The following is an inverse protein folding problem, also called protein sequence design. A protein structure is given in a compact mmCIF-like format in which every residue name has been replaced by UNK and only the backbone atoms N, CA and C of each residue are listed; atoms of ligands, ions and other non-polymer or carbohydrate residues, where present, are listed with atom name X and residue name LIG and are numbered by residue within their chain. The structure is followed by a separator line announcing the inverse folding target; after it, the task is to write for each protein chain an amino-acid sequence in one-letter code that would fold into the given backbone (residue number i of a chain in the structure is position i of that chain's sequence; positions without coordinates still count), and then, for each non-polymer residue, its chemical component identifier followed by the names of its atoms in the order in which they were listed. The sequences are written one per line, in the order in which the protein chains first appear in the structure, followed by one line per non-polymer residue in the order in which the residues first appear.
data_IF_060096778439
#
_entry.id   IF_060096778439
#
_cell.length_a   1.000
_cell.length_b   1.000
_cell.length_c   1.000
_cell.angle_alpha   90.00
_cell.angle_beta   90.00
_cell.angle_gamma   90.00
#
_symmetry.space_group_name_H-M   'P 1'
#
loop_
_entity.id
_entity.type
_entity.pdbx_description
1 polymer ?
#
# COMPACT_ATOMS: atom_id res chain seq x y z
N UNK A 1 -17.88 17.79 29.93
CA UNK A 1 -18.42 18.66 28.50
C UNK A 1 -17.65 18.40 27.70
N UNK A 2 -18.34 18.08 26.56
CA UNK A 2 -17.99 16.89 25.22
C UNK A 2 -16.81 16.93 24.09
N UNK A 3 -16.46 16.24 23.62
CA UNK A 3 -15.48 15.73 22.60
C UNK A 3 -16.31 17.26 21.41
N UNK A 4 -15.08 17.31 20.45
CA UNK A 4 -15.07 17.78 19.32
C UNK A 4 -14.79 16.87 18.38
N UNK A 5 -16.13 17.19 17.62
CA UNK A 5 -15.58 16.35 16.33
C UNK A 5 -15.03 17.09 15.26
N UNK A 6 -13.79 16.89 14.44
CA UNK A 6 -13.74 17.69 13.65
C UNK A 6 -13.46 16.70 12.41
N UNK A 7 -14.26 16.84 11.71
CA UNK A 7 -14.21 16.50 10.25
C UNK A 7 -13.79 17.59 9.22
N UNK A 8 -12.44 17.09 8.58
CA UNK A 8 -12.04 17.92 7.84
C UNK A 8 -11.57 17.22 6.72
N UNK A 9 -12.01 17.54 4.98
CA UNK A 9 -11.64 16.85 4.26
C UNK A 9 -11.66 17.95 3.04
N UNK A 10 -10.12 17.54 2.25
CA UNK A 10 -9.47 17.85 0.80
C UNK A 10 -8.89 19.17 1.25
N UNK A 11 -7.17 18.72 1.07
CA UNK A 11 -6.55 20.10 0.52
C UNK A 11 -5.85 20.70 2.10
N UNK A 12 -5.27 19.52 3.10
CA UNK A 12 -4.35 20.26 3.86
C UNK A 12 -2.79 19.64 3.47
N UNK A 13 -1.86 20.83 3.59
CA UNK A 13 -0.77 20.82 3.35
C UNK A 13 -0.12 20.88 4.43
N UNK A 14 0.47 19.30 4.82
CA UNK A 14 1.39 19.22 5.96
C UNK A 14 2.37 19.96 6.11
N UNK A 15 2.55 20.65 7.37
CA UNK A 15 3.65 21.30 7.20
C UNK A 15 4.82 20.59 7.56
N UNK A 16 5.83 20.88 7.07
CA UNK A 16 7.61 19.82 7.54
C UNK A 16 7.88 19.97 9.02
N UNK A 17 6.83 19.80 9.93
CA UNK A 17 7.10 19.89 11.37
C UNK A 17 7.21 18.52 11.60
N UNK A 18 7.85 18.05 12.60
CA UNK A 18 7.71 16.76 13.29
C UNK A 18 6.72 16.03 12.92
N UNK A 19 6.02 15.71 12.04
CA UNK A 19 4.81 14.85 11.98
C UNK A 19 4.73 13.78 13.33
N UNK A 20 3.79 14.20 14.41
CA UNK A 20 3.72 12.87 14.80
C UNK A 20 3.70 11.67 14.41
N UNK A 21 3.78 10.55 15.14
CA UNK A 21 4.15 9.09 14.40
C UNK A 21 2.92 8.81 13.86
N UNK A 22 2.12 9.42 14.84
CA UNK A 22 0.50 8.86 14.76
C UNK A 22 0.00 9.13 13.67
N UNK A 23 -0.12 10.24 13.00
CA UNK A 23 -0.55 10.77 11.99
C UNK A 23 -0.09 10.07 10.73
N UNK A 24 1.64 9.71 10.77
CA UNK A 24 1.93 9.33 9.49
C UNK A 24 1.88 7.96 9.88
N UNK A 25 1.57 6.83 11.05
CA UNK A 25 0.83 5.73 10.84
C UNK A 25 -0.30 5.46 10.40
N UNK A 26 -1.01 6.20 11.05
CA UNK A 26 -2.73 5.93 10.41
C UNK A 26 -2.62 6.60 8.69
N UNK A 27 -1.95 7.36 8.33
CA UNK A 27 -2.04 7.79 6.95
C UNK A 27 -1.34 6.56 6.04
N UNK A 28 -0.25 5.95 6.39
CA UNK A 28 0.02 4.73 6.17
C UNK A 28 -1.02 3.59 6.04
N UNK A 29 -1.08 3.38 7.29
CA UNK A 29 -2.07 2.20 6.98
C UNK A 29 -4.06 2.44 6.23
N UNK A 30 -4.03 3.89 5.94
CA UNK A 30 -4.69 4.35 5.01
C UNK A 30 -4.76 3.95 3.63
N UNK A 31 -3.05 4.23 3.23
CA UNK A 31 -2.89 3.57 1.86
C UNK A 31 -2.83 1.98 2.26
N UNK A 32 -2.05 1.43 2.70
CA UNK A 32 -2.43 0.36 2.21
C UNK A 32 -3.59 -0.59 2.35
N UNK A 33 -4.63 -0.31 3.12
CA UNK A 33 -5.97 -0.45 2.49
C UNK A 33 -6.51 -0.26 1.51
N UNK A 34 -6.37 1.14 0.89
CA UNK A 34 -6.61 1.78 -0.09
C UNK A 34 -6.15 0.96 -1.52
N UNK A 35 -4.86 -0.06 -1.52
CA UNK A 35 -4.10 -0.94 -2.22
C UNK A 35 -4.78 -2.19 -1.68
N UNK A 36 -4.85 -2.61 -0.93
CA UNK A 36 -5.58 -4.33 -0.87
C UNK A 36 -7.06 -3.99 -1.38
N UNK A 37 -7.53 -2.94 -0.92
CA UNK A 37 -9.19 -2.55 -1.23
C UNK A 37 -9.02 -2.61 -3.00
N UNK A 38 -8.14 -2.12 -3.95
CA UNK A 38 -8.21 -2.34 -5.23
C UNK A 38 -7.71 -3.78 -5.82
N UNK A 39 -6.64 -4.28 -4.90
CA UNK A 39 -6.14 -5.54 -5.52
C UNK A 39 -7.22 -6.82 -5.18
N UNK A 40 -8.21 -6.48 -3.92
CA UNK A 40 -8.84 -7.57 -3.58
C UNK A 40 -9.58 -8.58 -4.68
N UNK A 41 -10.38 -7.82 -6.03
CA UNK A 41 -11.09 -8.69 -6.47
C UNK A 41 -9.64 -9.18 -8.13
N UNK A 42 -9.02 -8.58 -8.54
CA UNK A 42 -7.93 -9.60 -8.60
C UNK A 42 -7.60 -10.79 -7.83
N UNK A 43 -6.99 -10.76 -6.87
CA UNK A 43 -6.82 -11.79 -5.79
C UNK A 43 -8.19 -12.65 -5.77
N UNK A 44 -9.17 -12.14 -5.70
CA UNK A 44 -10.74 -13.16 -6.24
C UNK A 44 -10.61 -14.10 -7.22
N UNK A 45 -10.56 -13.39 -8.25
CA UNK A 45 -10.15 -13.60 -10.42
C UNK A 45 -9.04 -15.11 -9.88
N UNK A 46 -7.69 -14.89 -9.13
CA UNK A 46 -6.99 -15.73 -9.51
C UNK A 46 -7.68 -17.17 -8.34
N UNK A 47 -7.76 -16.76 -7.44
CA UNK A 47 -8.55 -17.57 -6.57
C UNK A 47 -9.86 -19.00 -7.36
N UNK A 48 -10.49 -17.93 -7.94
CA UNK A 48 -11.84 -18.78 -8.23
C UNK A 48 -11.04 -19.50 -10.09
N UNK A 49 -9.45 -19.46 -10.41
CA UNK A 49 -9.06 -20.23 -11.17
C UNK A 49 -8.07 -21.32 -10.63
N UNK A 50 -7.59 -21.07 -9.57
CA UNK A 50 -7.58 -22.23 -8.38
C UNK A 50 -6.25 -21.84 -8.16
N UNK A 51 -5.74 -20.36 -8.41
CA UNK A 51 -4.25 -19.97 -8.72
C UNK A 51 -3.94 -18.78 -7.62
N UNK A 52 -3.08 -19.50 -6.98
CA UNK A 52 -2.92 -18.37 -5.42
C UNK A 52 -1.83 -17.63 -5.84
N UNK A 53 -2.68 -16.32 -5.17
CA UNK A 53 -1.94 -15.30 -5.08
C UNK A 53 -1.74 -14.31 -4.05
N UNK A 54 -0.65 -13.67 -3.69
CA UNK A 54 0.05 -12.88 -2.61
C UNK A 54 -0.21 -11.03 -3.09
N UNK A 55 -0.33 -10.64 -2.43
CA UNK A 55 -0.61 -9.12 -2.13
C UNK A 55 1.04 -8.41 -1.34
N UNK A 56 1.84 -8.10 -1.83
CA UNK A 56 2.66 -7.74 -1.46
C UNK A 56 2.67 -6.38 -1.84
N UNK A 57 3.29 -5.35 -0.40
CA UNK A 57 3.32 -3.72 -0.68
C UNK A 57 4.74 -3.78 0.18
N UNK A 58 6.01 -3.13 -0.56
CA UNK A 58 6.83 -2.95 -0.32
C UNK A 58 7.38 -1.15 -0.27
N UNK A 59 7.74 -0.83 0.94
CA UNK A 59 8.01 0.97 0.88
C UNK A 59 9.67 0.85 0.53
N UNK A 60 9.73 1.40 -0.63
CA UNK A 60 11.21 1.42 -0.96
C UNK A 60 11.49 3.13 -1.68
N UNK A 61 12.66 3.66 -1.88
CA UNK A 61 12.88 4.94 -1.98
C UNK A 61 13.37 4.58 -4.07
N UNK A 62 13.92 3.35 -3.60
CA UNK A 62 14.43 2.80 -5.30
C UNK A 62 13.61 1.97 -5.62
N UNK A 63 12.43 1.73 -6.32
CA UNK A 63 11.11 1.04 -7.11
C UNK A 63 12.07 0.22 -7.57
N UNK A 64 12.79 0.23 -8.77
CA UNK A 64 13.74 -0.78 -9.89
C UNK A 64 14.60 -2.03 -8.98
N UNK A 65 15.24 -1.37 -7.85
CA UNK A 65 16.23 -2.38 -6.56
C UNK A 65 15.46 -2.98 -5.58
N UNK A 66 13.67 -2.32 -5.28
CA UNK A 66 12.84 -3.24 -4.61
C UNK A 66 12.23 -4.06 -5.47
N UNK A 67 12.21 -4.07 -6.66
CA UNK A 67 11.54 -4.93 -7.15
C UNK A 67 12.38 -6.12 -7.67
N UNK A 68 13.67 -5.68 -8.03
CA UNK A 68 14.83 -7.08 -7.92
C UNK A 68 14.88 -7.87 -7.04
N UNK A 69 15.13 -7.29 -6.29
CA UNK A 69 15.22 -7.78 -4.49
C UNK A 69 13.70 -8.60 -4.12
N UNK A 70 12.79 -7.88 -4.68
CA UNK A 70 11.84 -9.00 -4.33
C UNK A 70 11.80 -10.49 -5.03
N UNK A 71 11.86 -9.92 -6.50
CA UNK A 71 12.05 -11.10 -7.51
C UNK A 71 12.98 -12.39 -7.47
N UNK A 72 14.19 -11.46 -6.34
CA UNK A 72 14.69 -12.47 -6.15
C UNK A 72 14.56 -13.57 -5.25
N UNK A 73 14.24 -12.71 -3.55
CA UNK A 73 14.03 -13.72 -2.48
C UNK A 73 12.65 -14.32 -2.68
N UNK A 74 11.92 -14.02 -3.54
CA UNK A 74 10.44 -14.50 -3.88
C UNK A 74 10.23 -16.12 -5.38
N UNK A 75 11.96 -16.16 -5.86
CA UNK A 75 12.40 -17.15 -6.59
C UNK A 75 11.19 -16.99 -8.08
N UNK A 76 10.92 -15.20 -8.38
CA UNK A 76 9.57 -15.28 -9.36
C UNK A 76 10.35 -15.47 -10.78
N UNK A 77 10.07 -16.69 -11.50
CA UNK A 77 10.47 -17.53 -12.93
C UNK A 77 9.94 -16.21 -14.10
N UNK A 78 8.93 -15.46 -13.76
CA UNK A 78 8.40 -14.27 -15.31
C UNK A 78 7.80 -13.35 -14.09
N UNK A 79 8.40 -12.20 -14.48
CA UNK A 79 7.88 -10.62 -14.42
C UNK A 79 7.30 -10.07 -15.57
N UNK A 80 5.85 -9.66 -15.09
CA UNK A 80 5.10 -8.87 -15.79
C UNK A 80 4.95 -7.48 -15.66
N UNK A 81 5.15 -6.27 -16.09
CA UNK A 81 4.77 -5.12 -15.61
C UNK A 81 3.85 -4.14 -16.89
N UNK A 82 2.90 -3.47 -16.67
CA UNK A 82 1.93 -2.52 -17.52
C UNK A 82 3.28 -1.45 -17.26
N UNK A 83 2.72 -1.11 -19.01
CA UNK A 83 3.41 0.25 -18.97
C UNK A 83 2.08 1.26 -19.18
#
# INVERSE_FOLDING_TARGET
MPFEIVVLQVGNYIPISPVRDDVAAAYKKGMEWKASKMLLPYKQLCSEKKVEAEIVQIEADDVPVAISNEVSKSQINMLVIGA
#
